data_IF_580554063383
#
_entry.id   IF_580554063383
#
_cell.length_a   1.000
_cell.length_b   1.000
_cell.length_c   1.000
_cell.angle_alpha   90.00
_cell.angle_beta   90.00
_cell.angle_gamma   90.00
#
_symmetry.space_group_name_H-M   'P 1'
#
loop_
_entity.id
_entity.type
_entity.pdbx_description
1 polymer ?
#
# COMPACT_ATOMS: atom_id res chain seq x y z
N UNK A 1 11.35 -16.24 -37.68
CA UNK A 1 11.99 -15.50 -37.50
C UNK A 1 10.85 -14.10 -37.17
N UNK A 2 10.34 -13.79 -38.60
CA UNK A 2 9.38 -12.67 -38.18
C UNK A 2 7.91 -12.35 -37.72
N UNK A 3 7.83 -13.51 -37.63
CA UNK A 3 6.01 -14.07 -36.80
C UNK A 3 6.52 -13.70 -34.94
N UNK A 4 7.79 -14.17 -34.40
CA UNK A 4 8.23 -13.69 -33.30
C UNK A 4 8.11 -12.27 -33.70
N UNK A 5 8.51 -11.33 -34.13
CA UNK A 5 8.77 -10.10 -34.27
C UNK A 5 6.97 -9.37 -33.74
N UNK A 6 6.17 -9.95 -34.40
CA UNK A 6 5.01 -9.41 -34.68
C UNK A 6 3.82 -9.75 -33.44
N UNK A 7 4.53 -11.12 -32.90
CA UNK A 7 3.67 -11.64 -31.70
C UNK A 7 4.28 -10.37 -30.17
N UNK A 8 5.45 -10.11 -30.51
CA UNK A 8 6.19 -9.42 -29.40
C UNK A 8 5.62 -8.26 -29.33
N UNK A 9 5.58 -7.76 -30.81
CA UNK A 9 5.26 -5.96 -30.95
C UNK A 9 3.50 -6.04 -30.44
N UNK A 10 2.91 -7.04 -30.88
CA UNK A 10 1.61 -6.80 -30.69
C UNK A 10 1.43 -7.13 -28.79
N UNK A 11 2.21 -7.95 -27.97
CA UNK A 11 2.03 -7.78 -26.78
C UNK A 11 2.36 -6.39 -26.31
N UNK A 12 3.43 -5.75 -27.02
CA UNK A 12 3.98 -4.47 -26.45
C UNK A 12 2.81 -3.77 -26.52
N UNK A 13 2.40 -3.11 -28.07
CA UNK A 13 1.10 -2.60 -28.14
C UNK A 13 -0.23 -2.57 -27.04
N UNK A 14 -0.86 -4.07 -26.70
CA UNK A 14 -1.54 -4.40 -26.06
C UNK A 14 -1.34 -3.71 -24.60
N UNK A 15 -0.01 -4.18 -23.90
CA UNK A 15 0.53 -3.68 -22.77
C UNK A 15 0.57 -2.19 -23.04
N UNK A 16 0.60 -1.34 -23.62
CA UNK A 16 0.93 0.08 -23.73
C UNK A 16 -0.90 0.82 -23.77
N UNK A 17 -1.53 0.24 -24.98
CA UNK A 17 -3.33 0.48 -24.83
C UNK A 17 -3.92 0.14 -23.64
N UNK A 18 -3.55 -0.89 -22.91
CA UNK A 18 -3.81 -1.38 -21.40
C UNK A 18 -3.84 -0.28 -20.49
N UNK A 19 -2.54 -0.02 -21.01
CA UNK A 19 -1.86 1.05 -19.73
C UNK A 19 -2.62 2.61 -19.62
N UNK A 20 -2.17 2.84 -20.90
CA UNK A 20 -3.20 4.72 -21.26
C UNK A 20 -4.72 4.49 -21.12
N UNK A 21 -5.32 3.48 -20.90
CA UNK A 21 -6.89 3.18 -20.56
C UNK A 21 -7.08 3.44 -18.91
N UNK A 22 -5.65 2.96 -18.29
CA UNK A 22 -5.91 2.50 -16.54
C UNK A 22 -5.63 4.32 -15.83
N UNK A 23 -6.63 4.17 -15.06
CA UNK A 23 -7.06 5.62 -14.15
C UNK A 23 -5.38 6.18 -13.65
N UNK A 24 -4.84 7.23 -13.74
CA UNK A 24 -3.60 7.86 -13.25
C UNK A 24 -3.44 8.04 -11.76
N UNK A 25 -4.47 8.04 -11.11
CA UNK A 25 -4.70 8.13 -9.80
C UNK A 25 -5.81 7.31 -9.10
N UNK A 26 -6.03 6.45 -8.07
CA UNK A 26 -6.56 5.85 -7.37
C UNK A 26 -6.68 6.25 -5.76
N UNK A 27 -8.24 6.15 -5.20
CA UNK A 27 -7.83 6.27 -3.77
C UNK A 27 -8.19 5.08 -3.01
N UNK A 28 -7.81 4.44 -2.71
CA UNK A 28 -8.03 2.81 -1.64
C UNK A 28 -8.12 3.06 -0.08
N UNK A 29 -9.47 3.00 -0.10
CA UNK A 29 -10.09 2.99 1.57
C UNK A 29 -10.37 1.74 2.24
N UNK A 30 -10.29 1.85 3.56
CA UNK A 30 -10.21 0.79 4.27
C UNK A 30 -10.60 1.13 5.27
N UNK A 31 -12.06 0.52 5.72
CA UNK A 31 -13.05 0.88 7.16
C UNK A 31 -13.16 0.18 7.96
N UNK A 32 -12.94 -0.17 9.75
CA UNK A 32 -13.56 -0.92 10.27
C UNK A 32 -14.17 -0.01 11.65
N UNK A 33 -15.17 -1.18 12.17
CA UNK A 33 -15.31 -0.77 13.56
C UNK A 33 -14.87 -1.22 14.27
N UNK A 34 -14.60 -0.55 15.29
CA UNK A 34 -13.76 -0.61 16.80
C UNK A 34 -14.88 -0.21 18.07
N UNK A 35 -15.31 -1.22 18.51
CA UNK A 35 -16.00 -0.83 19.93
C UNK A 35 -15.49 0.35 21.32
N UNK A 36 -14.82 1.10 21.26
CA UNK A 36 -13.74 1.89 21.88
C UNK A 36 -14.03 3.46 21.75
N UNK A 37 -14.62 4.29 22.71
CA UNK A 37 -14.30 5.53 22.94
C UNK A 37 -13.21 6.18 21.32
N UNK A 38 -13.42 7.15 20.74
CA UNK A 38 -13.05 7.88 19.80
C UNK A 38 -11.57 8.00 20.33
N UNK A 39 -11.50 9.05 21.56
CA UNK A 39 -10.23 9.12 22.05
C UNK A 39 -9.41 7.92 22.28
N UNK A 40 -9.57 6.99 23.24
CA UNK A 40 -8.87 5.70 23.09
C UNK A 40 -8.18 5.60 21.65
N UNK A 41 -9.15 5.07 20.40
CA UNK A 41 -8.49 4.93 19.15
C UNK A 41 -7.29 5.83 18.73
N UNK A 42 -7.91 7.11 18.97
CA UNK A 42 -6.82 8.26 18.48
C UNK A 42 -5.66 8.17 19.39
N UNK A 43 -5.59 8.09 20.84
CA UNK A 43 -4.68 8.39 21.04
C UNK A 43 -3.58 6.85 20.53
N UNK A 44 -3.98 5.62 20.20
CA UNK A 44 -3.41 4.26 19.92
C UNK A 44 -2.79 4.47 18.21
N UNK A 45 -3.89 5.15 17.44
CA UNK A 45 -3.13 5.76 15.81
C UNK A 45 -2.13 6.71 16.16
N UNK A 46 -2.28 7.77 17.00
CA UNK A 46 -1.46 8.64 17.36
C UNK A 46 0.07 8.42 17.49
N UNK A 47 0.21 7.32 18.57
CA UNK A 47 0.87 6.89 19.59
C UNK A 47 2.22 6.19 18.51
N UNK A 48 2.83 6.33 17.77
CA UNK A 48 4.34 5.35 17.17
C UNK A 48 4.74 4.18 17.77
N UNK A 49 4.62 4.23 19.30
CA UNK A 49 4.62 3.35 20.05
C UNK A 49 3.76 1.84 19.70
N UNK A 50 2.61 2.02 19.13
CA UNK A 50 1.74 1.44 18.56
C UNK A 50 1.98 1.15 17.51
N UNK A 51 2.51 2.08 16.27
CA UNK A 51 2.46 1.80 14.93
C UNK A 51 2.42 0.34 14.08
N UNK A 52 3.73 -0.13 14.72
CA UNK A 52 3.84 -1.52 13.96
C UNK A 52 2.67 -2.11 14.19
N UNK A 53 1.27 -2.40 15.06
CA UNK A 53 0.55 -3.04 15.33
C UNK A 53 -0.80 -2.77 14.22
N UNK A 54 -0.81 -1.64 13.99
CA UNK A 54 -1.47 -1.36 12.36
C UNK A 54 -0.96 -1.40 10.97
N UNK A 55 0.06 -0.88 11.51
CA UNK A 55 0.81 -0.82 9.90
C UNK A 55 1.08 -2.19 9.62
N UNK A 56 0.70 -2.71 8.09
CA UNK A 56 0.74 -3.53 7.49
C UNK A 56 2.21 -3.55 7.09
N UNK A 57 2.88 -2.67 6.35
CA UNK A 57 4.20 -2.85 5.88
C UNK A 57 4.91 -3.45 6.94
N UNK A 58 5.01 -2.83 8.18
CA UNK A 58 5.89 -3.41 9.12
C UNK A 58 5.57 -4.53 9.78
N UNK A 59 4.20 -4.92 9.95
CA UNK A 59 3.78 -6.47 10.28
C UNK A 59 4.38 -7.53 8.77
N UNK A 60 4.59 -6.90 7.75
CA UNK A 60 5.45 -7.99 6.78
C UNK A 60 6.58 -8.05 6.29
N UNK A 61 7.40 -6.84 6.67
CA UNK A 61 8.83 -6.55 6.44
C UNK A 61 9.68 -7.22 8.05
N UNK A 62 9.94 -8.66 7.79
CA UNK A 62 10.84 -8.88 8.56
C UNK A 62 12.16 -8.50 9.68
N UNK A 63 12.44 -7.44 8.39
CA UNK A 63 13.67 -7.31 8.83
C UNK A 63 13.84 -5.30 9.14
N UNK A 64 12.52 -5.07 9.20
CA UNK A 64 12.71 -3.70 9.93
C UNK A 64 13.09 -2.91 11.02
N UNK A 65 14.04 -1.89 11.20
CA UNK A 65 14.01 -1.67 12.46
C UNK A 65 13.27 -0.54 13.31
N UNK A 66 12.90 -0.76 14.31
CA UNK A 66 12.11 0.36 14.91
C UNK A 66 12.57 1.36 15.75
N UNK A 67 13.19 2.62 15.24
CA UNK A 67 13.57 3.61 17.10
C UNK A 67 12.72 4.31 17.02
N UNK A 68 12.04 4.71 18.32
CA UNK A 68 11.25 5.81 18.45
C UNK A 68 12.16 6.44 19.68
N UNK A 69 12.26 8.20 19.71
CA UNK A 69 12.78 8.87 21.08
C UNK A 69 11.69 9.98 21.02
N UNK A 70 11.55 10.05 22.04
CA UNK A 70 10.79 11.50 22.65
C UNK A 70 9.51 10.65 23.40
N UNK A 71 8.82 11.31 23.78
CA UNK A 71 7.57 11.16 24.63
C UNK A 71 6.59 10.74 23.63
N UNK A 72 5.77 10.11 23.59
CA UNK A 72 4.15 10.11 23.03
C UNK A 72 3.21 11.23 23.43
#
# INVERSE_FOLDING_TARGET
MIIILYIFAALIIGLLVGAAWMPKTFNIEKSIVIEKPVALVMDHVADLNFYSQWNPWQQVDKTAVKTITGNP
#
